data_IF_176267808474
#
_entry.id   IF_176267808474
#
_cell.length_a   1.000
_cell.length_b   1.000
_cell.length_c   1.000
_cell.angle_alpha   90.00
_cell.angle_beta   90.00
_cell.angle_gamma   90.00
#
_symmetry.space_group_name_H-M   'P 1'
#
loop_
_entity.id
_entity.type
_entity.pdbx_description
1 polymer ?
#
# COMPACT_ATOMS: atom_id res chain seq x y z
N UNK A 1 -61.72 40.54 -17.13
CA UNK A 1 -61.43 39.87 -15.87
C UNK A 1 -60.24 39.28 -16.93
N UNK A 2 -59.12 39.51 -17.09
CA UNK A 2 -57.74 38.33 -17.08
C UNK A 2 -57.17 37.54 -15.96
N UNK A 3 -57.55 36.17 -15.89
CA UNK A 3 -57.09 35.68 -14.95
C UNK A 3 -55.65 35.05 -15.12
N UNK A 4 -54.37 35.69 -14.45
CA UNK A 4 -53.47 35.23 -14.32
C UNK A 4 -53.43 33.85 -13.63
N UNK A 5 -52.78 33.01 -14.16
CA UNK A 5 -52.09 31.84 -13.31
C UNK A 5 -50.70 32.08 -13.20
N UNK A 6 -50.51 31.56 -11.46
CA UNK A 6 -49.12 31.43 -11.33
C UNK A 6 -48.28 30.43 -11.78
N UNK A 7 -47.20 30.67 -12.55
CA UNK A 7 -46.60 29.01 -12.90
C UNK A 7 -45.46 28.64 -11.45
N UNK A 8 -45.98 27.92 -10.97
CA UNK A 8 -44.88 27.03 -9.84
C UNK A 8 -43.68 26.97 -10.12
N UNK A 9 -42.82 27.63 -9.93
CA UNK A 9 -41.04 26.80 -10.43
C UNK A 9 -41.23 25.86 -9.57
N UNK A 10 -41.26 24.68 -9.69
CA UNK A 10 -40.50 23.26 -9.04
C UNK A 10 -38.82 23.44 -9.15
N UNK A 11 -38.21 24.11 -8.04
CA UNK A 11 -36.79 23.73 -7.60
C UNK A 11 -36.34 22.28 -7.17
N UNK A 12 -36.20 21.71 -8.64
CA UNK A 12 -35.58 20.10 -8.78
C UNK A 12 -33.95 20.70 -7.68
N UNK A 13 -34.31 20.65 -6.42
CA UNK A 13 -32.74 20.26 -5.75
C UNK A 13 -32.03 18.87 -5.97
N UNK A 14 -31.31 18.56 -6.79
CA UNK A 14 -30.12 17.64 -6.93
C UNK A 14 -29.54 17.55 -5.90
N UNK A 15 -29.90 16.51 -4.96
CA UNK A 15 -28.73 16.12 -3.85
C UNK A 15 -27.48 15.62 -4.56
N UNK A 16 -26.18 16.42 -4.95
CA UNK A 16 -25.24 15.85 -4.82
C UNK A 16 -25.14 14.49 -4.08
N UNK A 17 -24.90 13.58 -4.42
CA UNK A 17 -24.54 12.32 -3.44
C UNK A 17 -23.36 13.14 -2.95
N UNK A 18 -22.89 12.93 -2.05
CA UNK A 18 -21.24 13.03 -1.59
C UNK A 18 -21.10 11.78 -1.37
N UNK A 19 -19.86 11.70 -2.46
CA UNK A 19 -18.87 10.65 -2.43
C UNK A 19 -18.31 10.31 -1.13
N UNK A 20 -18.97 8.83 -0.58
CA UNK A 20 -18.63 8.25 0.43
C UNK A 20 -17.84 6.75 0.25
N UNK A 21 -16.34 7.29 0.52
CA UNK A 21 -15.78 5.74 0.98
C UNK A 21 -16.05 5.06 1.78
N UNK A 22 -16.72 3.61 1.12
CA UNK A 22 -17.19 2.23 2.18
C UNK A 22 -16.10 1.02 2.44
N UNK A 23 -16.38 0.65 3.34
CA UNK A 23 -15.61 -0.15 3.80
C UNK A 23 -16.08 -1.59 3.93
N UNK A 24 -15.21 -2.81 3.69
CA UNK A 24 -15.89 -4.20 4.32
C UNK A 24 -14.67 -5.04 4.82
N UNK A 25 -14.76 -5.66 6.11
CA UNK A 25 -13.54 -6.72 6.38
C UNK A 25 -14.27 -8.22 5.16
N UNK A 26 -13.08 -8.22 5.22
CA UNK A 26 -12.69 -9.63 4.35
C UNK A 26 -12.19 -11.06 4.94
N UNK A 27 -12.58 -12.08 4.95
CA UNK A 27 -12.29 -13.45 5.59
C UNK A 27 -11.50 -14.31 4.70
N UNK A 28 -10.41 -14.57 4.51
CA UNK A 28 -9.90 -15.45 3.71
C UNK A 28 -8.51 -16.25 4.68
N UNK A 29 -7.62 -17.23 3.88
CA UNK A 29 -7.29 -18.08 4.57
C UNK A 29 -5.40 -18.15 4.15
N UNK A 30 -4.90 -18.40 4.98
CA UNK A 30 -3.41 -19.53 4.19
C UNK A 30 -3.10 -20.25 5.11
N UNK A 31 -3.26 -21.14 4.21
CA UNK A 31 -3.70 -22.68 4.94
C UNK A 31 -4.91 -22.90 6.42
N UNK A 32 -3.87 -23.65 7.27
CA UNK A 32 -4.82 -23.10 8.18
C UNK A 32 -5.36 -21.63 8.82
N UNK A 33 -4.33 -20.61 9.28
CA UNK A 33 -4.39 -19.51 9.50
C UNK A 33 -5.71 -18.57 8.98
N UNK A 34 -6.33 -17.77 9.77
CA UNK A 34 -7.70 -17.38 9.21
C UNK A 34 -6.61 -16.01 9.04
N UNK A 35 -6.97 -15.29 8.26
CA UNK A 35 -6.96 -13.67 7.84
C UNK A 35 -7.87 -12.81 7.56
N UNK A 36 -7.66 -11.38 8.07
CA UNK A 36 -8.94 -10.85 7.81
C UNK A 36 -8.36 -9.27 7.49
N UNK A 37 -8.80 -9.32 5.87
CA UNK A 37 -8.25 -7.84 5.60
C UNK A 37 -9.72 -6.99 5.20
N UNK A 38 -9.32 -5.63 4.91
CA UNK A 38 -10.29 -4.77 4.79
C UNK A 38 -10.05 -3.86 3.15
N UNK A 39 -11.29 -4.23 2.45
CA UNK A 39 -11.55 -3.57 1.52
C UNK A 39 -12.03 -2.32 1.39
N UNK A 40 -11.50 -1.23 0.32
CA UNK A 40 -12.27 -0.12 0.27
C UNK A 40 -12.19 0.72 -1.10
N UNK A 41 -13.79 1.16 -0.87
CA UNK A 41 -14.08 1.90 -2.39
C UNK A 41 -14.99 3.05 -2.48
N UNK A 42 -15.20 4.14 -3.39
CA UNK A 42 -16.12 5.19 -3.41
C UNK A 42 -17.30 4.76 -4.05
N UNK A 43 -18.40 4.49 -3.62
CA UNK A 43 -19.89 3.98 -4.01
C UNK A 43 -19.79 5.00 -4.82
N UNK A 44 -19.75 6.66 -4.87
CA UNK A 44 -20.23 7.35 -6.19
C UNK A 44 -19.55 6.93 -7.57
N UNK A 45 -18.54 6.04 -7.60
CA UNK A 45 -18.05 5.72 -8.57
C UNK A 45 -18.11 4.28 -9.39
N UNK A 46 -19.04 4.41 -10.62
CA UNK A 46 -19.22 3.40 -11.04
C UNK A 46 -18.11 2.55 -12.58
N UNK A 47 -18.51 1.40 -12.42
CA UNK A 47 -17.18 1.02 -13.24
C UNK A 47 -16.39 -0.06 -12.30
N UNK A 48 -15.37 -0.28 -13.41
CA UNK A 48 -13.78 -1.23 -12.82
C UNK A 48 -13.23 -0.40 -12.86
N UNK A 49 -12.50 -0.27 -12.24
CA UNK A 49 -11.27 0.89 -11.47
C UNK A 49 -9.92 -0.05 -11.22
N UNK A 50 -8.94 1.00 -11.43
CA UNK A 50 -7.93 -0.02 -10.76
C UNK A 50 -7.79 -0.26 -9.47
N UNK A 51 -7.21 -1.42 -9.16
CA UNK A 51 -6.74 -2.21 -7.61
C UNK A 51 -5.55 -1.65 -6.96
N UNK A 52 -5.45 -1.22 -5.66
CA UNK A 52 -4.26 -1.25 -4.88
C UNK A 52 -4.22 -1.93 -3.85
N UNK A 53 -3.08 -3.05 -3.82
CA UNK A 53 -3.04 -3.69 -2.50
C UNK A 53 -2.27 -2.76 -1.35
N UNK A 54 -2.35 -2.62 -0.10
CA UNK A 54 -1.75 -2.10 0.91
C UNK A 54 -1.31 -3.45 1.91
N UNK A 55 0.02 -3.24 2.13
CA UNK A 55 0.83 -4.23 2.80
C UNK A 55 1.09 -2.92 4.52
N UNK A 56 0.56 -3.55 5.49
CA UNK A 56 0.68 -2.93 6.97
C UNK A 56 2.73 -2.16 7.42
N UNK A 57 2.73 -1.92 8.43
CA UNK A 57 3.83 -1.74 9.42
C UNK A 57 4.19 -2.82 9.92
N UNK A 58 4.80 -3.47 10.11
CA UNK A 58 5.74 -4.70 11.58
C UNK A 58 4.13 -4.29 12.48
N UNK A 59 3.42 -3.58 13.20
CA UNK A 59 2.90 -3.21 13.97
C UNK A 59 1.17 -4.44 13.27
N UNK A 60 1.19 -4.57 12.73
CA UNK A 60 -0.27 -5.70 11.93
C UNK A 60 -1.09 -4.46 11.50
N UNK A 61 -1.92 -5.17 10.70
CA UNK A 61 -3.12 -4.43 10.01
C UNK A 61 -3.94 -3.15 11.07
N UNK A 62 -3.42 -2.20 11.16
CA UNK A 62 -3.54 -1.29 12.32
C UNK A 62 -4.63 -0.29 11.70
N UNK A 63 -4.97 0.82 12.34
CA UNK A 63 -6.25 1.71 11.73
C UNK A 63 -5.33 2.46 10.84
N UNK A 64 -4.13 2.83 11.08
CA UNK A 64 -3.01 3.41 10.13
C UNK A 64 -2.93 3.03 8.56
N UNK A 65 -2.57 1.65 8.45
CA UNK A 65 -2.54 0.84 7.34
C UNK A 65 -3.90 0.92 6.96
N UNK A 66 -4.93 0.83 7.08
CA UNK A 66 -6.66 1.16 7.12
C UNK A 66 -6.95 2.38 6.56
N UNK A 67 -6.47 3.13 7.61
CA UNK A 67 -6.06 5.08 6.98
C UNK A 67 -5.94 4.96 5.50
N UNK A 68 -4.49 4.77 5.12
CA UNK A 68 -4.29 4.41 3.81
C UNK A 68 -4.75 3.80 2.43
N UNK A 69 -5.73 2.73 3.03
CA UNK A 69 -6.05 1.97 2.06
C UNK A 69 -7.74 2.93 1.84
N UNK A 70 -8.16 3.85 3.00
CA UNK A 70 -8.91 4.89 2.56
C UNK A 70 -8.86 6.44 1.84
N UNK A 71 -7.65 6.49 2.04
CA UNK A 71 -7.29 7.03 1.29
C UNK A 71 -7.15 7.14 -0.11
N UNK A 72 -6.60 5.91 -0.59
CA UNK A 72 -6.75 5.30 -2.12
C UNK A 72 -7.79 5.46 -2.60
N UNK A 73 -9.49 5.04 -1.75
CA UNK A 73 -10.57 4.73 -2.22
C UNK A 73 -10.88 6.37 -2.50
N UNK A 74 -10.56 7.28 -1.64
CA UNK A 74 -11.04 8.81 -2.01
C UNK A 74 -10.25 9.04 -2.99
N UNK A 75 -9.21 8.45 -3.61
CA UNK A 75 -8.43 9.00 -5.12
C UNK A 75 -9.18 8.01 -6.01
N UNK A 76 -10.14 7.25 -5.91
CA UNK A 76 -10.77 6.58 -6.83
C UNK A 76 -10.33 4.89 -6.89
N UNK A 77 -9.42 4.56 -6.28
CA UNK A 77 -8.87 3.32 -6.58
C UNK A 77 -9.73 2.08 -5.56
N UNK A 78 -10.28 1.39 -5.93
CA UNK A 78 -9.90 0.05 -5.01
C UNK A 78 -9.08 -0.83 -4.10
N UNK A 79 -9.33 -0.08 -3.05
CA UNK A 79 -7.88 -0.74 -1.93
C UNK A 79 -8.05 -1.78 -1.15
N UNK A 80 -7.57 -2.72 -1.07
CA UNK A 80 -7.59 -3.94 -0.07
C UNK A 80 -6.12 -3.72 0.65
N UNK A 81 -6.29 -3.62 2.36
CA UNK A 81 -6.03 -3.87 3.38
C UNK A 81 -5.28 -5.26 3.91
N UNK A 82 -4.11 -5.91 3.52
CA UNK A 82 -4.09 -7.08 3.73
C UNK A 82 -3.42 -7.52 4.83
N UNK A 83 -4.25 -8.23 6.08
CA UNK A 83 -3.39 -9.10 6.88
C UNK A 83 -2.57 -9.85 6.63
N UNK A 84 -1.57 -9.31 6.71
CA UNK A 84 0.19 -10.26 7.08
C UNK A 84 0.22 -11.35 8.06
N UNK A 85 -0.41 -11.05 9.48
CA UNK A 85 0.38 -11.79 10.10
C UNK A 85 -1.06 -13.12 11.07
N UNK A 86 -1.88 -12.70 10.33
CA UNK A 86 -3.56 -13.36 10.61
C UNK A 86 -4.12 -13.37 11.83
N UNK A 87 -5.21 -13.87 12.12
CA UNK A 87 -6.26 -13.54 13.48
C UNK A 87 -6.28 -12.46 14.19
N UNK A 88 -6.38 -11.37 12.55
CA UNK A 88 -6.25 -9.98 13.25
C UNK A 88 -5.46 -9.32 14.21
N UNK A 89 -4.12 -9.98 14.11
CA UNK A 89 -2.94 -9.45 15.02
C UNK A 89 -2.25 -7.77 15.21
N UNK A 90 -2.94 -6.98 15.88
CA UNK A 90 -2.19 -5.53 16.09
C UNK A 90 -1.49 -5.65 17.78
N UNK A 91 -0.19 -4.73 17.24
CA UNK A 91 0.42 -4.64 18.53
C UNK A 91 1.14 -3.48 18.60
N UNK A 92 1.67 -2.45 19.67
CA UNK A 92 2.00 -1.39 19.85
C UNK A 92 3.36 -1.76 21.00
N UNK A 93 3.84 -3.02 20.84
CA UNK A 93 4.82 -3.54 21.59
C UNK A 93 6.06 -4.08 20.34
N UNK A 94 7.09 -3.33 20.70
CA UNK A 94 8.20 -3.60 19.37
C UNK A 94 8.33 -5.12 19.37
N UNK A 95 9.00 -5.68 20.45
CA UNK A 95 9.40 -7.20 21.12
C UNK A 95 8.55 -7.70 19.93
N UNK A 96 7.31 -8.15 20.24
CA UNK A 96 5.82 -8.63 19.68
C UNK A 96 5.81 -8.59 18.18
N UNK A 97 5.95 -7.22 17.77
CA UNK A 97 5.98 -6.93 16.75
C UNK A 97 6.89 -7.50 15.85
N UNK A 98 8.35 -7.97 16.58
CA UNK A 98 9.73 -8.71 15.46
C UNK A 98 9.74 -9.38 15.39
N UNK A 99 8.92 -10.28 16.81
CA UNK A 99 8.55 -11.64 16.78
C UNK A 99 7.73 -11.93 15.35
N UNK A 100 6.38 -11.65 15.59
CA UNK A 100 5.40 -11.98 14.43
C UNK A 100 5.96 -11.38 12.82
N UNK A 101 7.08 -10.28 12.69
CA UNK A 101 7.56 -10.19 10.97
C UNK A 101 7.99 -11.24 11.32
N UNK A 102 9.22 -11.51 12.11
CA UNK A 102 10.12 -12.83 11.88
C UNK A 102 9.80 -14.16 11.53
N UNK A 103 8.83 -14.44 12.21
CA UNK A 103 7.89 -15.65 11.61
C UNK A 103 7.15 -15.34 10.36
N UNK A 104 6.69 -14.37 9.66
CA UNK A 104 6.49 -14.65 8.46
C UNK A 104 7.19 -14.16 7.38
N UNK A 105 8.49 -13.60 7.72
CA UNK A 105 9.57 -13.38 7.29
C UNK A 105 10.83 -14.65 6.76
N UNK A 106 10.88 -15.64 7.93
CA UNK A 106 11.63 -16.79 7.93
C UNK A 106 11.44 -18.16 6.48
N UNK A 107 10.23 -17.72 6.59
CA UNK A 107 9.81 -18.76 4.67
C UNK A 107 9.89 -17.50 3.59
N UNK A 108 10.11 -17.01 2.54
CA UNK A 108 10.53 -16.31 1.79
C UNK A 108 9.44 -16.49 1.10
N UNK A 109 9.04 -18.03 0.31
CA UNK A 109 8.06 -18.12 -0.27
C UNK A 109 6.62 -18.03 0.23
N UNK A 110 6.52 -18.70 1.35
CA UNK A 110 4.89 -18.41 2.12
C UNK A 110 5.24 -16.91 2.29
N UNK A 111 6.06 -16.65 2.62
CA UNK A 111 5.48 -14.42 3.10
C UNK A 111 4.95 -14.02 1.51
N UNK A 112 5.56 -14.12 0.33
CA UNK A 112 5.86 -13.66 -0.67
C UNK A 112 4.12 -14.50 -1.48
N UNK A 113 3.90 -15.73 -1.24
CA UNK A 113 2.27 -16.43 -1.38
C UNK A 113 0.72 -15.89 -0.37
N UNK A 114 1.48 -15.31 0.96
CA UNK A 114 0.50 -14.27 1.78
C UNK A 114 0.19 -13.43 1.44
N UNK A 115 0.50 -12.42 0.74
CA UNK A 115 0.54 -11.35 0.00
C UNK A 115 0.11 -11.13 -0.83
N UNK A 116 0.23 -12.69 -1.86
CA UNK A 116 -0.81 -13.01 -3.08
C UNK A 116 -1.89 -12.94 -2.76
N UNK A 117 -2.44 -13.88 -1.31
CA UNK A 117 -3.77 -14.33 -1.47
C UNK A 117 -4.54 -12.69 -0.96
N UNK A 118 -3.53 -11.96 -0.40
CA UNK A 118 -4.30 -10.37 -0.46
C UNK A 118 -4.78 -9.60 -1.68
N UNK A 119 -4.22 -10.03 -2.86
CA UNK A 119 -3.87 -9.80 -3.86
C UNK A 119 -5.50 -10.31 -4.84
N UNK A 120 -5.62 -11.75 -4.73
CA UNK A 120 -6.58 -12.55 -5.19
C UNK A 120 -7.99 -11.77 -4.44
N UNK A 121 -7.82 -11.72 -3.13
CA UNK A 121 -9.44 -10.80 -2.23
C UNK A 121 -9.44 -9.18 -3.23
N UNK A 122 -8.50 -8.88 -3.00
CA UNK A 122 -8.38 -7.41 -4.31
C UNK A 122 -9.25 -7.97 -5.67
N UNK A 123 -8.55 -8.73 -6.27
CA UNK A 123 -9.20 -8.82 -7.49
C UNK A 123 -10.98 -9.88 -7.18
N UNK A 124 -11.21 -10.57 -6.60
CA UNK A 124 -12.24 -11.25 -5.94
C UNK A 124 -13.22 -10.24 -5.88
N UNK A 125 -12.66 -9.01 -5.39
CA UNK A 125 -13.91 -7.85 -5.16
C UNK A 125 -14.57 -8.06 -6.61
N UNK A 126 -14.35 -8.05 -7.85
CA UNK A 126 -15.38 -7.62 -9.04
C UNK A 126 -15.40 -6.05 -9.28
N UNK A 127 -14.53 -4.93 -8.25
CA UNK A 127 -14.57 -3.83 -8.54
C UNK A 127 -13.61 -3.25 -9.34
N UNK A 128 -12.61 -4.48 -9.68
CA UNK A 128 -11.10 -3.90 -9.87
C UNK A 128 -10.82 -4.39 -11.65
N UNK A 129 -10.57 -3.39 -12.62
CA UNK A 129 -10.39 -3.57 -13.97
C UNK A 129 -9.70 -4.05 -14.37
N UNK A 130 -9.37 -5.92 -15.05
CA UNK A 130 -8.88 -6.54 -15.44
C UNK A 130 -7.26 -6.55 -14.70
N UNK A 131 -6.05 -6.46 -15.38
CA UNK A 131 -4.96 -6.36 -14.86
C UNK A 131 -4.23 -5.13 -14.35
N UNK A 132 -5.08 -4.14 -13.66
CA UNK A 132 -4.88 -2.67 -13.47
C UNK A 132 -4.50 -2.75 -11.96
N UNK A 133 -3.70 -3.20 -11.60
CA UNK A 133 -2.86 -3.55 -10.35
C UNK A 133 -1.96 -3.09 -9.69
N UNK A 134 -2.41 -2.46 -8.51
CA UNK A 134 -0.83 -2.18 -7.92
C UNK A 134 -0.44 -2.95 -6.53
N UNK A 135 0.74 -2.60 -6.25
CA UNK A 135 1.10 -2.67 -3.97
C UNK A 135 1.56 -1.46 -3.61
N UNK A 136 0.97 -1.04 -2.73
CA UNK A 136 1.96 -0.18 -1.58
C UNK A 136 2.27 -0.81 -0.25
N UNK A 137 3.58 -0.63 0.11
CA UNK A 137 3.57 -0.99 1.46
C UNK A 137 4.23 0.11 2.12
N UNK A 138 4.41 -0.20 3.76
CA UNK A 138 4.95 0.46 4.80
C UNK A 138 6.06 -0.10 5.81
N UNK A 139 6.89 0.04 5.93
CA UNK A 139 8.00 -0.66 6.59
C UNK A 139 8.25 -2.31 5.99
N UNK A 140 7.92 -2.88 7.02
CA UNK A 140 7.61 -4.49 6.59
C UNK A 140 6.71 -4.72 5.29
N UNK A 141 5.83 -4.08 5.34
CA UNK A 141 5.10 -3.75 3.74
C UNK A 141 5.69 -3.76 2.48
N UNK A 142 6.76 -2.40 2.85
CA UNK A 142 7.69 -1.82 1.76
C UNK A 142 8.75 -3.20 1.55
N UNK A 143 8.95 -3.60 2.49
CA UNK A 143 10.12 -4.95 1.77
C UNK A 143 8.87 -6.29 1.08
N UNK A 144 8.00 -6.00 1.77
CA UNK A 144 6.93 -7.37 1.77
C UNK A 144 6.46 -6.93 -0.32
N UNK A 145 6.46 -5.57 -0.73
CA UNK A 145 5.66 -5.53 -1.88
C UNK A 145 7.22 -5.48 -2.63
N UNK A 146 8.04 -5.31 -2.37
CA UNK A 146 9.51 -5.87 -2.99
C UNK A 146 9.47 -7.20 -3.54
N UNK A 147 9.51 -7.59 -2.31
CA UNK A 147 9.39 -9.43 -2.63
C UNK A 147 8.20 -9.68 -3.34
N UNK A 148 7.31 -8.82 -3.52
CA UNK A 148 6.30 -9.38 -4.51
C UNK A 148 6.86 -8.81 -5.95
N UNK A 149 7.66 -8.06 -6.24
CA UNK A 149 8.04 -7.48 -7.60
C UNK A 149 8.99 -8.64 -8.04
N UNK A 150 10.10 -9.21 -7.25
CA UNK A 150 10.91 -10.27 -6.89
C UNK A 150 10.20 -11.92 -7.33
N UNK A 151 8.93 -11.79 -6.89
CA UNK A 151 8.43 -12.88 -7.58
C UNK A 151 7.66 -12.44 -9.06
N UNK A 152 7.56 -11.57 -9.57
CA UNK A 152 6.98 -11.15 -10.74
C UNK A 152 5.52 -11.25 -10.39
N UNK A 153 5.07 -11.08 -9.19
CA UNK A 153 3.74 -10.64 -9.30
C UNK A 153 3.07 -9.71 -10.19
N UNK A 154 1.65 -10.29 -10.39
CA UNK A 154 0.56 -10.15 -11.81
C UNK A 154 0.40 -8.60 -10.98
N UNK A 155 1.18 -7.62 -10.86
CA UNK A 155 0.95 -6.23 -10.41
C UNK A 155 1.75 -5.19 -11.75
N UNK A 156 1.09 -4.16 -11.98
CA UNK A 156 1.64 -3.03 -13.90
C UNK A 156 3.16 -2.64 -12.14
N UNK A 157 2.85 -2.13 -10.89
CA UNK A 157 4.09 -1.27 -10.22
C UNK A 157 3.61 -1.90 -8.41
N UNK A 158 4.95 -1.61 -8.13
CA UNK A 158 5.21 -1.20 -6.35
C UNK A 158 5.61 -0.72 -5.92
N UNK A 159 5.08 0.02 -5.00
CA UNK A 159 5.74 1.09 -3.73
C UNK A 159 5.90 0.85 -2.83
N UNK A 160 7.18 1.45 -2.09
CA UNK A 160 8.14 0.95 -0.92
C UNK A 160 8.36 2.79 -0.26
N UNK A 161 7.05 2.54 0.43
CA UNK A 161 7.74 3.53 2.30
C UNK A 161 8.21 3.21 2.68
N UNK A 162 9.03 3.95 2.87
CA UNK A 162 9.96 3.98 4.47
C UNK A 162 10.67 2.16 4.80
N UNK A 163 10.30 1.30 3.91
CA UNK A 163 10.83 -0.14 3.43
C UNK A 163 12.14 -0.48 3.91
N UNK A 164 12.16 -1.46 4.58
CA UNK A 164 13.77 -2.05 4.72
C UNK A 164 14.08 -2.51 3.10
N UNK A 165 15.27 -2.11 2.31
CA UNK A 165 15.93 -2.74 1.30
C UNK A 165 16.16 -4.22 0.84
N UNK A 166 15.48 -4.91 1.04
CA UNK A 166 16.05 -6.27 0.62
C UNK A 166 16.37 -6.66 -0.74
N UNK A 167 17.85 -7.11 -1.03
CA UNK A 167 18.33 -7.02 -2.61
C UNK A 167 17.57 -7.92 -3.56
N UNK A 168 17.47 -7.71 -4.45
CA UNK A 168 16.74 -8.70 -5.70
C UNK A 168 17.84 -9.35 -5.71
N UNK A 169 17.17 -11.47 -5.40
CA UNK A 169 18.04 -12.43 -5.36
C UNK A 169 17.94 -12.51 -6.99
N UNK A 170 19.16 -13.48 -6.95
CA UNK A 170 19.55 -13.89 -8.28
C UNK A 170 18.75 -14.44 -9.29
N UNK A 171 17.90 -15.03 -9.08
CA UNK A 171 16.86 -16.00 -9.69
C UNK A 171 15.63 -14.68 -9.91
N UNK A 172 15.72 -13.53 -9.83
CA UNK A 172 15.19 -12.78 -10.15
C UNK A 172 15.49 -11.67 -11.31
N UNK A 173 16.55 -12.16 -11.65
CA UNK A 173 17.42 -11.16 -12.98
C UNK A 173 16.02 -11.76 -14.11
N UNK A 174 16.19 -10.70 -14.94
CA UNK A 174 15.30 -10.44 -16.05
C UNK A 174 13.81 -10.90 -15.89
N UNK A 175 12.92 -11.10 -14.85
CA UNK A 175 12.05 -11.46 -14.26
C UNK A 175 11.01 -10.35 -13.88
N UNK A 176 11.85 -9.29 -13.18
CA UNK A 176 10.77 -8.23 -12.47
C UNK A 176 10.13 -7.34 -13.00
N UNK A 177 8.90 -7.63 -13.60
CA UNK A 177 7.85 -7.22 -14.55
C UNK A 177 7.43 -5.74 -14.06
N UNK A 178 7.08 -6.00 -12.31
CA UNK A 178 6.43 -4.52 -12.01
C UNK A 178 7.26 -3.35 -11.73
N UNK A 179 7.10 -2.17 -12.56
CA UNK A 179 7.76 -1.29 -12.01
C UNK A 179 7.99 -1.16 -10.49
N UNK A 180 9.12 -0.32 -9.61
CA UNK A 180 9.07 -0.42 -8.38
C UNK A 180 9.40 1.21 -8.58
N UNK A 181 8.81 1.75 -7.46
CA UNK A 181 9.06 3.29 -6.73
C UNK A 181 9.63 3.16 -5.14
N UNK A 182 10.27 3.84 -4.96
CA UNK A 182 11.30 3.26 -3.64
C UNK A 182 11.21 5.11 -3.22
N UNK A 183 10.55 5.16 -2.14
CA UNK A 183 9.97 6.19 -0.91
C UNK A 183 10.75 6.33 0.27
N UNK A 184 11.99 6.61 0.38
CA UNK A 184 13.07 6.41 1.51
C UNK A 184 13.57 7.65 2.30
N UNK A 185 13.30 7.61 3.49
CA UNK A 185 13.67 8.50 4.61
C UNK A 185 15.17 8.49 4.15
N UNK A 186 16.02 9.92 4.37
CA UNK A 186 17.33 9.94 3.98
C UNK A 186 17.85 9.63 5.38
N UNK A 187 17.41 10.15 6.52
CA UNK A 187 17.74 10.03 7.68
C UNK A 187 17.33 8.66 8.68
N UNK A 188 17.07 7.28 8.00
CA UNK A 188 16.65 6.34 8.48
C UNK A 188 17.94 5.41 8.89
N UNK A 189 18.63 5.70 10.24
CA UNK A 189 19.12 4.91 10.43
C UNK A 189 19.04 2.99 10.29
N UNK A 190 18.29 2.65 9.98
CA UNK A 190 18.20 1.52 9.88
C UNK A 190 18.06 0.85 9.10
N UNK A 191 18.19 1.32 7.77
CA UNK A 191 19.09 1.25 6.43
C UNK A 191 20.09 1.84 5.96
N UNK A 192 21.21 0.89 6.07
CA UNK A 192 22.86 1.94 6.27
C UNK A 192 22.57 2.12 4.05
N UNK A 193 23.92 2.98 4.51
CA UNK A 193 24.34 3.25 3.08
C UNK A 193 24.21 2.37 1.74
N UNK A 194 25.60 1.09 2.46
CA UNK A 194 25.96 0.00 2.08
C UNK A 194 24.81 -1.04 1.58
N UNK A 195 23.90 -1.34 2.15
CA UNK A 195 22.71 -1.48 2.06
C UNK A 195 21.86 -1.27 0.75
N UNK A 196 21.74 0.78 1.15
CA UNK A 196 21.25 1.42 0.03
C UNK A 196 21.82 1.28 -1.50
N UNK A 197 22.84 1.17 -1.56
CA UNK A 197 24.13 0.89 -2.98
C UNK A 197 24.05 -0.42 -3.26
N UNK A 198 23.90 -1.72 -2.26
CA UNK A 198 23.64 -2.99 -3.05
C UNK A 198 22.29 -2.67 -3.32
N UNK A 199 21.38 -2.69 -2.83
CA UNK A 199 19.52 -2.65 -3.31
C UNK A 199 19.53 -2.16 -5.11
N UNK A 200 20.19 -0.71 -4.70
CA UNK A 200 20.44 -0.25 -6.39
C UNK A 200 20.68 -1.04 -7.34
N UNK A 201 22.45 -1.53 -6.86
CA UNK A 201 23.03 -2.18 -8.04
C UNK A 201 22.29 -3.63 -8.19
N UNK A 202 21.66 -4.76 -7.65
CA UNK A 202 21.04 -5.65 -7.83
C UNK A 202 19.79 -5.27 -8.45
N UNK A 203 19.21 -4.41 -8.20
CA UNK A 203 18.05 -4.04 -9.18
C UNK A 203 18.19 -3.82 -10.74
N UNK A 204 19.27 -2.99 -11.02
CA UNK A 204 20.20 -2.89 -12.26
C UNK A 204 20.52 -4.25 -12.94
N UNK A 205 21.02 -5.07 -11.91
CA UNK A 205 21.45 -5.77 -12.29
C UNK A 205 20.50 -6.92 -13.15
N UNK A 206 19.33 -6.83 -12.14
CA UNK A 206 18.16 -7.62 -12.06
C UNK A 206 17.44 -6.95 -13.83
N UNK A 207 17.88 -5.74 -14.28
CA UNK A 207 17.25 -5.46 -15.52
C UNK A 207 16.08 -4.53 -14.78
N UNK A 208 15.22 -4.39 -13.55
CA UNK A 208 14.45 -3.43 -13.00
C UNK A 208 14.14 -2.33 -13.58
N UNK A 209 12.38 -1.72 -13.82
CA UNK A 209 12.43 -0.18 -14.12
C UNK A 209 12.32 0.08 -12.86
N UNK A 210 13.14 0.80 -12.13
CA UNK A 210 13.16 1.58 -10.60
C UNK A 210 13.24 2.65 -10.93
N UNK A 211 12.84 3.33 -9.58
CA UNK A 211 12.99 4.63 -9.39
C UNK A 211 13.35 4.97 -7.46
N UNK A 212 13.87 5.90 -7.21
CA UNK A 212 13.99 6.11 -6.03
C UNK A 212 14.23 7.54 -5.30
N UNK A 213 13.44 7.87 -4.80
CA UNK A 213 13.48 9.36 -3.99
C UNK A 213 13.78 9.42 -2.94
N UNK A 214 14.71 10.06 -2.43
CA UNK A 214 14.95 10.33 -0.87
C UNK A 214 14.80 11.54 -0.23
N UNK A 215 14.19 11.43 0.81
CA UNK A 215 13.81 12.86 1.84
C UNK A 215 14.72 13.10 2.46
N UNK A 216 15.07 14.37 2.33
CA UNK A 216 16.33 14.66 3.22
C UNK A 216 15.77 14.73 4.47
N UNK A 217 16.11 14.45 6.13
CA UNK A 217 15.90 14.50 7.56
C UNK A 217 14.72 13.59 7.78
N UNK A 218 13.98 12.92 6.80
CA UNK A 218 13.10 12.14 7.43
C UNK A 218 13.70 10.35 7.45
N UNK A 219 13.05 10.24 8.98
CA UNK A 219 13.85 8.73 9.19
C UNK A 219 12.64 8.20 8.84
N UNK A 220 13.08 6.47 9.70
CA UNK A 220 11.75 5.40 9.53
C UNK A 220 10.44 5.98 9.62
N UNK A 221 8.85 5.14 9.16
CA UNK A 221 8.19 5.25 9.63
C UNK A 221 7.65 7.08 9.06
N UNK A 222 8.58 7.79 8.18
CA UNK A 222 8.13 9.63 8.34
C UNK A 222 6.58 9.39 7.70
N UNK A 223 6.06 8.51 7.19
CA UNK A 223 4.67 8.49 6.47
C UNK A 223 3.55 8.33 7.78
N UNK A 224 3.79 7.96 9.32
CA UNK A 224 3.05 7.31 9.54
C UNK A 224 3.22 8.75 11.05
N UNK A 225 1.78 9.40 11.29
CA UNK A 225 1.75 10.64 12.31
C UNK A 225 2.12 9.80 13.65
N UNK A 226 1.29 8.80 14.05
CA UNK A 226 1.57 8.21 15.20
C UNK A 226 3.17 7.94 15.15
N UNK A 227 3.97 7.59 14.19
CA UNK A 227 5.47 7.02 14.90
C UNK A 227 5.96 7.15 15.80
N UNK A 228 6.04 8.55 16.32
CA UNK A 228 7.04 9.09 17.68
C UNK A 228 6.72 8.58 18.88
N UNK A 229 4.49 7.74 18.96
CA UNK A 229 4.57 7.43 20.33
C UNK A 229 5.26 6.39 20.81
N UNK A 230 6.09 5.45 20.20
CA UNK A 230 6.18 4.25 20.46
C UNK A 230 8.24 4.35 21.28
N UNK A 231 8.44 6.01 21.07
CA UNK A 231 9.53 6.13 21.80
C UNK A 231 10.93 5.66 21.04
N UNK A 232 10.60 5.33 20.02
CA UNK A 232 11.54 4.40 19.09
C UNK A 232 12.70 5.72 18.33
N UNK A 233 14.00 5.75 19.01
CA UNK A 233 14.42 7.10 18.82
C UNK A 233 14.36 7.19 16.45
N UNK A 234 14.28 6.17 16.05
CA UNK A 234 14.83 6.02 14.29
C UNK A 234 12.84 6.23 13.83
N UNK A 235 11.94 6.41 14.74
CA UNK A 235 10.47 6.49 14.03
C UNK A 235 10.19 7.90 14.27
N UNK A 236 9.92 8.30 13.10
CA UNK A 236 9.13 9.89 13.50
C UNK A 236 8.66 10.46 11.76
N UNK A 237 7.70 10.84 12.22
CA UNK A 237 6.39 11.52 11.50
C UNK A 237 7.22 12.76 10.79
N UNK A 238 7.26 12.83 9.51
CA UNK A 238 7.86 13.95 8.79
C UNK A 238 6.81 13.99 7.48
N UNK A 239 5.80 15.24 7.95
CA UNK A 239 4.69 15.87 7.16
C UNK A 239 5.34 16.32 5.74
N UNK A 240 5.98 16.79 5.47
CA UNK A 240 6.52 17.03 4.15
C UNK A 240 6.98 15.92 3.43
N UNK A 241 7.80 14.92 4.03
CA UNK A 241 8.39 13.78 3.34
C UNK A 241 7.06 12.95 3.45
N UNK A 242 6.28 12.97 3.62
CA UNK A 242 4.65 11.93 3.99
C UNK A 242 3.82 12.57 2.61
N UNK A 243 3.68 13.52 2.94
CA UNK A 243 2.64 14.67 1.47
C UNK A 243 3.49 14.49 0.25
N UNK A 244 4.81 14.92 0.23
CA UNK A 244 5.47 14.71 -0.84
C UNK A 244 5.61 13.34 -2.05
N UNK A 245 6.27 12.03 -0.87
CA UNK A 245 5.78 10.53 -0.99
C UNK A 245 4.33 10.13 -1.57
N UNK A 246 3.31 10.93 -1.00
CA UNK A 246 2.04 10.85 -1.16
C UNK A 246 1.80 11.17 -2.78
N UNK A 247 2.17 12.29 -3.09
CA UNK A 247 1.85 12.87 -4.20
C UNK A 247 3.18 12.10 -5.22
N UNK A 248 4.21 12.18 -5.29
CA UNK A 248 5.07 10.96 -6.42
C UNK A 248 4.68 9.72 -6.19
N UNK A 249 3.95 8.71 -5.63
CA UNK A 249 3.43 7.72 -5.58
C UNK A 249 1.91 7.89 -6.48
N UNK A 250 0.82 8.94 -6.15
CA UNK A 250 -0.13 9.48 -7.61
C UNK A 250 0.35 9.46 -9.15
N UNK A 251 1.62 10.20 -8.71
CA UNK A 251 2.62 10.48 -10.47
C UNK A 251 2.65 8.99 -10.96
N UNK A 252 3.38 8.15 -10.23
CA UNK A 252 3.39 7.14 -10.52
C UNK A 252 2.01 5.99 -10.74
N UNK A 253 1.25 5.94 -10.17
CA UNK A 253 -0.08 5.68 -10.42
C UNK A 253 -0.80 5.60 -11.75
N UNK A 254 -0.46 7.27 -12.44
CA UNK A 254 -0.59 8.05 -13.42
C UNK A 254 0.39 7.47 -14.59
N UNK A 255 1.08 6.75 -13.91
CA UNK A 255 2.51 6.50 -15.30
C UNK A 255 2.49 4.24 -15.70
N UNK A 256 1.58 3.88 -14.75
CA UNK A 256 1.63 2.28 -14.53
C UNK A 256 -0.25 2.10 -15.08
N UNK A 257 -1.12 3.07 -14.51
CA UNK A 257 -2.08 2.66 -15.15
C UNK A 257 -2.93 3.21 -16.32
N UNK A 258 -1.55 3.67 -17.27
CA UNK A 258 -2.19 4.07 -18.85
C UNK A 258 -2.24 3.08 -19.72
#
# INVERSE_FOLDING_TARGET
MKAIIPALLLMVCSAAAQAAVQSKAVEYKDGDTPLTGHLYWDDAIDGARPGVLVIHEWWGLNDYAKKRAHMLAELGFVAFAADMYGDGHVTDKPDQARTWMQEVTADVEGWRERALLGLEQLKASGMVSGDNLAAIGYCFGGATVLQMAYANAPVKGVVTFHGSLPAAPEEAKGKIGPKVLVLHGHADAWVAPEVIANFRAKLEDAGANWEMNSYGGAKHGFTNPDAGKYGIPNLEYNKQADERSWTRMQEFFGEVFE
#
